data_IF_227770118212
#
_entry.id   IF_227770118212
#
_cell.length_a   1.000
_cell.length_b   1.000
_cell.length_c   1.000
_cell.angle_alpha   90.00
_cell.angle_beta   90.00
_cell.angle_gamma   90.00
#
_symmetry.space_group_name_H-M   'P 1'
#
loop_
_entity.id
_entity.type
_entity.pdbx_description
1 polymer ?
#
# COMPACT_ATOMS: atom_id res chain seq x y z
N UNK A 1 -2.52 -9.13 -25.46
CA UNK A 1 -2.11 -9.76 -24.08
C UNK A 1 -3.54 -9.12 -23.53
N UNK A 2 -4.62 -9.04 -22.81
CA UNK A 2 -5.75 -8.24 -22.10
C UNK A 2 -4.60 -8.06 -20.98
N UNK A 3 -5.32 -6.66 -20.37
CA UNK A 3 -4.87 -5.95 -19.24
C UNK A 3 -5.22 -7.16 -17.76
N UNK A 4 -6.35 -7.66 -18.07
CA UNK A 4 -7.00 -8.62 -16.64
C UNK A 4 -5.78 -9.72 -16.49
N UNK A 5 -5.04 -9.92 -17.73
CA UNK A 5 -3.99 -11.26 -17.82
C UNK A 5 -2.22 -10.72 -17.50
N UNK A 6 -2.27 -9.64 -17.54
CA UNK A 6 -1.07 -9.03 -16.95
C UNK A 6 -1.18 -8.99 -15.73
N UNK A 7 -1.95 -8.53 -15.27
CA UNK A 7 -1.97 -8.59 -13.88
C UNK A 7 -2.09 -9.62 -13.35
N UNK A 8 -2.90 -10.97 -13.34
CA UNK A 8 -2.82 -12.00 -13.57
C UNK A 8 -1.46 -12.93 -13.14
N UNK A 9 -0.85 -12.50 -14.11
CA UNK A 9 0.42 -13.15 -14.45
C UNK A 9 1.45 -12.58 -12.95
N UNK A 10 1.33 -11.38 -12.76
CA UNK A 10 2.04 -10.48 -11.30
C UNK A 10 1.97 -11.69 -10.42
N UNK A 11 0.96 -12.09 -9.86
CA UNK A 11 0.60 -12.57 -8.66
C UNK A 11 1.69 -13.72 -8.15
N UNK A 12 1.75 -15.32 -9.57
CA UNK A 12 2.39 -15.69 -9.01
C UNK A 12 4.08 -15.68 -9.11
N UNK A 13 4.41 -14.37 -9.91
CA UNK A 13 5.87 -13.71 -9.37
C UNK A 13 5.59 -13.96 -8.55
N UNK A 14 4.89 -12.53 -7.47
CA UNK A 14 4.90 -11.68 -6.51
C UNK A 14 5.74 -12.88 -5.45
N UNK A 15 4.72 -13.87 -5.07
CA UNK A 15 5.04 -15.24 -4.52
C UNK A 15 6.34 -15.70 -5.01
N UNK A 16 6.59 -15.78 -5.79
CA UNK A 16 7.93 -16.61 -6.04
C UNK A 16 8.92 -15.45 -5.26
N UNK A 17 8.57 -14.46 -5.34
CA UNK A 17 9.81 -13.63 -5.10
C UNK A 17 9.87 -13.54 -3.61
N UNK A 18 9.08 -14.00 -2.96
CA UNK A 18 8.88 -14.24 -1.18
C UNK A 18 8.09 -12.64 -0.90
N UNK A 19 7.57 -11.85 -1.42
CA UNK A 19 6.48 -11.15 -1.53
C UNK A 19 5.41 -11.57 -0.99
N UNK A 20 4.72 -11.04 -0.18
CA UNK A 20 3.10 -10.70 0.22
C UNK A 20 2.52 -9.37 -0.47
N UNK A 21 3.00 -8.66 -1.13
CA UNK A 21 2.54 -7.69 -1.79
C UNK A 21 3.18 -7.13 -2.58
N UNK A 22 3.43 -6.38 -3.93
CA UNK A 22 3.78 -5.62 -5.20
C UNK A 22 3.17 -3.99 -4.62
N UNK A 23 3.72 -2.80 -4.12
CA UNK A 23 2.84 -1.69 -4.27
C UNK A 23 3.84 -0.80 -5.90
N UNK A 24 2.61 -0.65 -7.03
CA UNK A 24 3.37 -0.17 -8.09
C UNK A 24 2.47 1.70 -7.85
N UNK A 25 3.47 2.36 -8.07
CA UNK A 25 2.91 4.11 -8.09
C UNK A 25 2.51 4.27 -9.57
N UNK A 26 2.02 5.49 -9.58
CA UNK A 26 2.36 5.81 -11.42
C UNK A 26 3.30 6.28 -11.82
N UNK A 27 3.39 5.44 -13.26
CA UNK A 27 4.34 4.86 -13.70
C UNK A 27 4.23 4.21 -15.13
N UNK A 28 4.97 3.85 -15.80
CA UNK A 28 4.99 3.39 -17.14
C UNK A 28 4.50 1.79 -16.89
N UNK A 29 4.95 0.94 -15.44
CA UNK A 29 4.40 -0.16 -14.89
C UNK A 29 3.01 0.32 -14.65
N UNK A 30 2.37 0.42 -13.76
CA UNK A 30 0.74 0.80 -13.81
C UNK A 30 -0.02 1.29 -14.91
N UNK A 31 0.55 1.71 -15.79
CA UNK A 31 -0.14 1.96 -17.51
C UNK A 31 -0.04 0.36 -18.08
N UNK A 32 1.19 -0.10 -18.56
CA UNK A 32 1.00 -1.43 -18.65
C UNK A 32 0.40 -2.23 -18.22
N UNK A 33 0.23 -2.47 -16.82
CA UNK A 33 -0.77 -3.35 -15.95
C UNK A 33 -2.60 -2.98 -15.98
N UNK A 34 -3.12 -1.73 -16.15
CA UNK A 34 -4.04 -1.18 -15.85
C UNK A 34 -4.50 -0.29 -17.07
N UNK A 35 -3.35 0.22 -17.63
CA UNK A 35 -3.75 1.35 -19.04
C UNK A 35 -4.20 2.97 -18.00
N UNK A 36 -4.04 2.70 -16.52
CA UNK A 36 -3.94 4.03 -15.68
C UNK A 36 -2.59 4.82 -16.05
N UNK A 37 -2.87 6.06 -16.20
CA UNK A 37 -1.62 6.84 -16.18
C UNK A 37 -1.91 8.34 -15.75
N UNK A 38 -2.02 8.56 -14.24
CA UNK A 38 -1.76 9.21 -13.27
C UNK A 38 -0.99 10.31 -13.37
N UNK A 39 -0.83 11.35 -13.44
CA UNK A 39 0.24 12.24 -13.23
C UNK A 39 1.17 12.15 -11.84
N UNK A 40 2.75 11.84 -12.29
CA UNK A 40 3.49 11.36 -11.19
C UNK A 40 2.95 12.73 -10.38
N UNK A 41 3.37 12.33 -9.22
CA UNK A 41 3.47 13.74 -8.08
C UNK A 41 3.84 13.34 -6.67
N UNK A 42 4.06 14.46 -6.07
CA UNK A 42 4.18 14.44 -3.97
C UNK A 42 3.14 13.57 -3.56
N UNK A 43 2.02 13.16 -4.24
CA UNK A 43 0.86 12.76 -3.60
C UNK A 43 0.97 11.25 -3.76
N UNK A 44 1.01 10.54 -2.73
CA UNK A 44 0.96 9.02 -2.97
C UNK A 44 -0.33 8.47 -3.38
N UNK A 45 -0.02 7.51 -4.37
CA UNK A 45 -1.03 6.97 -5.47
C UNK A 45 -0.29 5.89 -5.38
N UNK A 46 -1.31 4.55 -5.18
CA UNK A 46 -0.61 3.27 -4.89
C UNK A 46 -1.16 2.10 -5.39
N UNK A 47 -1.29 0.58 -6.29
CA UNK A 47 -1.99 0.05 -6.72
C UNK A 47 -0.95 -0.99 -5.95
N UNK A 48 -1.60 -1.85 -4.74
CA UNK A 48 -1.11 -3.42 -4.18
C UNK A 48 -1.69 -4.29 -5.41
N UNK A 49 -0.46 -4.76 -5.70
CA UNK A 49 -0.83 -6.90 -5.99
C UNK A 49 -0.49 -7.60 -5.27
N UNK A 50 -1.75 -8.06 -4.53
CA UNK A 50 -1.06 -9.54 -3.79
C UNK A 50 -1.12 -10.50 -4.60
N UNK A 51 -0.13 -11.36 -3.16
CA UNK A 51 0.41 -12.55 -3.80
C UNK A 51 -0.24 -13.96 -3.75
N UNK A 52 -1.82 -13.65 -3.44
CA UNK A 52 -2.93 -14.47 -3.58
C UNK A 52 -3.92 -13.91 -4.08
N UNK A 53 -3.65 -13.34 -4.94
CA UNK A 53 -4.44 -12.78 -6.23
C UNK A 53 -5.63 -11.60 -6.28
N UNK A 54 -5.27 -10.92 -4.81
CA UNK A 54 -6.41 -10.18 -4.57
C UNK A 54 -5.97 -8.71 -4.95
N UNK A 55 -6.53 -7.45 -5.18
CA UNK A 55 -5.20 -6.00 -5.78
C UNK A 55 -6.43 -5.02 -4.74
N UNK A 56 -5.68 -4.22 -4.45
CA UNK A 56 -6.40 -2.76 -3.77
C UNK A 56 -5.60 -1.37 -4.13
N UNK A 57 -6.16 -0.40 -4.32
CA UNK A 57 -5.40 0.73 -4.27
C UNK A 57 -5.51 1.66 -3.57
N UNK A 58 -4.71 2.56 -3.05
CA UNK A 58 -4.59 3.84 -2.17
C UNK A 58 -4.18 4.68 -2.86
N UNK A 59 -5.42 5.90 -3.16
CA UNK A 59 -5.32 6.83 -3.73
C UNK A 59 -6.21 8.30 -3.50
N UNK A 60 -4.89 9.63 -3.55
CA UNK A 60 -5.57 10.47 -3.45
C UNK A 60 -7.54 11.06 -4.43
N UNK A 61 -8.03 11.44 -3.57
CA UNK A 61 -9.27 11.93 -4.09
C UNK A 61 -9.92 12.60 -4.95
N UNK A 62 -8.35 13.05 -5.73
CA UNK A 62 -7.78 13.28 -7.19
C UNK A 62 -8.21 12.30 -8.59
N UNK A 63 -7.98 11.46 -7.88
CA UNK A 63 -7.54 10.12 -8.76
C UNK A 63 -8.62 8.50 -8.62
N UNK A 64 -9.05 8.83 -7.59
CA UNK A 64 -9.92 7.91 -6.73
C UNK A 64 -11.11 7.55 -8.05
N UNK A 65 -11.51 8.54 -8.23
CA UNK A 65 -12.42 7.56 -10.01
C UNK A 65 -11.56 6.98 -10.79
N UNK A 66 -10.77 7.55 -11.73
CA UNK A 66 -10.27 7.34 -12.65
C UNK A 66 -9.52 5.71 -12.27
N UNK A 67 -8.96 5.34 -10.96
CA UNK A 67 -8.62 4.16 -10.58
C UNK A 67 -9.71 3.05 -10.50
N UNK A 68 -10.84 3.41 -10.38
CA UNK A 68 -12.14 3.14 -9.97
C UNK A 68 -12.65 2.23 -11.50
N UNK A 69 -12.54 3.15 -12.67
CA UNK A 69 -12.96 3.01 -13.74
C UNK A 69 -11.87 1.70 -14.22
N UNK A 70 -10.97 2.12 -14.02
CA UNK A 70 -9.32 1.11 -15.10
C UNK A 70 -8.83 0.21 -13.78
N UNK A 71 -9.39 -0.11 -12.72
CA UNK A 71 -9.73 -1.03 -12.03
C UNK A 71 -10.39 -2.22 -12.28
N UNK A 72 -10.16 -4.01 -12.51
CA UNK A 72 -11.21 -4.59 -12.11
C UNK A 72 -12.32 -3.93 -10.91
N UNK A 73 -13.89 -4.51 -10.90
CA UNK A 73 -14.68 -4.54 -9.69
C UNK A 73 -14.52 -5.35 -8.48
N UNK A 74 -13.29 -6.11 -9.09
CA UNK A 74 -12.80 -6.79 -7.16
C UNK A 74 -11.90 -6.37 -6.96
N UNK A 75 -11.15 -4.68 -7.25
CA UNK A 75 -10.30 -4.13 -6.60
C UNK A 75 -10.35 -3.17 -5.65
N UNK A 76 -10.62 -3.37 -4.61
CA UNK A 76 -11.18 -1.64 -3.50
C UNK A 76 -10.10 -1.04 -3.88
N UNK A 77 -10.71 0.34 -4.20
CA UNK A 77 -10.05 1.52 -4.36
C UNK A 77 -10.06 2.21 -2.57
N UNK A 78 -9.32 2.56 -2.30
CA UNK A 78 -9.49 3.32 -0.70
C UNK A 78 -9.08 5.34 -1.02
N UNK A 79 -9.74 6.09 -1.06
CA UNK A 79 -9.65 7.42 -0.89
C UNK A 79 -9.11 7.97 0.16
N UNK A 80 -8.02 8.83 -0.15
CA UNK A 80 -7.54 9.68 0.44
C UNK A 80 -8.02 11.32 0.85
N UNK A 81 -7.40 12.05 1.60
CA UNK A 81 -8.02 13.55 1.43
C UNK A 81 -6.71 14.41 1.40
N UNK A 82 -6.55 15.28 0.50
CA UNK A 82 -5.07 16.03 1.19
C UNK A 82 -4.94 16.48 2.49
N UNK A 83 -6.12 16.82 3.05
CA UNK A 83 -6.14 17.31 4.93
C UNK A 83 -5.91 15.96 5.38
N UNK A 84 -5.84 15.05 5.16
CA UNK A 84 -5.89 14.00 6.36
C UNK A 84 -4.59 13.30 5.97
N UNK A 85 -4.05 13.33 4.79
CA UNK A 85 -2.85 12.67 4.15
C UNK A 85 -2.85 11.01 4.36
N UNK A 86 -2.62 10.48 3.77
CA UNK A 86 -2.58 9.19 3.24
C UNK A 86 -2.74 7.63 4.23
N UNK A 87 -1.62 7.95 5.47
CA UNK A 87 -1.08 6.99 6.42
C UNK A 87 -2.79 6.31 7.24
N UNK A 88 -3.63 7.17 7.69
CA UNK A 88 -4.97 6.36 8.07
C UNK A 88 -5.62 5.69 7.21
N UNK A 89 -5.95 6.03 5.54
CA UNK A 89 -6.11 5.23 4.88
C UNK A 89 -5.61 3.96 4.46
N UNK A 90 -4.29 3.94 4.16
CA UNK A 90 -3.10 3.02 4.32
C UNK A 90 -3.13 2.11 5.37
N UNK A 91 -3.38 2.36 6.60
CA UNK A 91 -3.33 1.73 7.43
C UNK A 91 -5.09 0.78 7.52
N UNK A 92 -5.74 1.35 7.03
CA UNK A 92 -7.27 0.73 7.09
C UNK A 92 -6.82 -0.11 5.72
N UNK A 93 -6.70 0.14 4.35
CA UNK A 93 -6.56 -1.05 3.60
C UNK A 93 -5.49 -1.99 4.30
N UNK A 94 -4.33 -2.10 4.87
CA UNK A 94 -3.41 -2.68 4.84
C UNK A 94 -4.53 -4.07 5.90
N UNK A 95 -5.67 -3.42 6.78
CA UNK A 95 -6.19 -4.30 8.16
C UNK A 95 -7.29 -4.90 7.50
N UNK A 96 -7.82 -4.36 6.43
CA UNK A 96 -8.67 -5.30 5.31
C UNK A 96 -8.12 -5.82 4.39
N UNK A 97 -6.99 -5.99 4.30
CA UNK A 97 -5.64 -6.97 3.53
C UNK A 97 -5.52 -8.09 4.15
N UNK A 98 -5.19 -8.15 5.65
CA UNK A 98 -4.32 -8.82 6.33
C UNK A 98 -2.95 -8.58 6.02
N UNK A 99 -2.52 -7.43 5.79
CA UNK A 99 -1.05 -7.03 5.63
C UNK A 99 -0.86 -6.69 6.88
N UNK A 100 -0.28 -7.55 8.18
CA UNK A 100 0.30 -7.74 9.07
C UNK A 100 1.67 -6.74 9.24
N UNK A 101 2.06 -7.54 10.95
CA UNK A 101 3.37 -7.04 10.84
C UNK A 101 4.03 -8.11 10.41
N UNK A 102 5.60 -8.08 9.68
CA UNK A 102 6.64 -8.43 9.37
C UNK A 102 5.83 -8.81 7.99
N UNK A 103 5.21 -8.49 7.66
CA UNK A 103 4.76 -8.86 5.80
C UNK A 103 5.75 -8.12 5.36
N UNK A 104 6.55 -8.60 4.01
CA UNK A 104 7.27 -8.33 2.97
C UNK A 104 6.42 -7.47 1.48
N UNK A 105 6.39 -5.95 1.81
CA UNK A 105 6.20 -5.49 0.32
C UNK A 105 7.39 -4.81 -0.51
N UNK A 106 7.07 -5.45 -1.83
CA UNK A 106 8.19 -5.47 -2.60
C UNK A 106 7.29 -3.42 -3.16
N UNK A 107 8.56 -2.97 -3.63
CA UNK A 107 8.09 -1.36 -3.94
C UNK A 107 8.96 -1.22 -5.36
N UNK A 108 7.66 -0.64 -6.25
CA UNK A 108 8.44 -0.20 -7.73
C UNK A 108 9.59 0.77 -7.80
N UNK A 109 10.27 0.95 -8.86
CA UNK A 109 11.27 2.03 -8.86
C UNK A 109 10.40 3.12 -8.25
N UNK A 110 9.58 3.92 -9.27
CA UNK A 110 8.73 4.85 -9.01
C UNK A 110 8.05 4.96 -7.38
N UNK A 111 8.26 4.24 -6.67
CA UNK A 111 7.15 4.81 -5.80
C UNK A 111 8.50 5.68 -4.64
N UNK A 112 7.77 7.01 -4.31
CA UNK A 112 8.85 7.73 -3.60
C UNK A 112 9.46 7.23 -2.38
N UNK A 113 10.88 7.36 -2.40
CA UNK A 113 11.71 7.18 -1.10
C UNK A 113 10.42 7.27 0.27
N UNK A 114 10.27 8.30 0.50
CA UNK A 114 9.66 8.83 1.47
C UNK A 114 8.57 8.13 1.51
N UNK A 115 7.34 7.88 0.87
CA UNK A 115 6.21 6.58 0.98
C UNK A 115 6.91 5.73 1.58
N UNK A 116 7.90 4.98 1.21
CA UNK A 116 8.39 3.82 1.22
C UNK A 116 8.80 3.75 2.96
N UNK A 117 9.13 4.65 3.00
CA UNK A 117 10.08 5.14 4.58
C UNK A 117 8.34 5.17 5.39
N UNK A 118 7.64 5.47 4.97
CA UNK A 118 6.25 6.47 5.88
C UNK A 118 5.55 4.92 5.93
N UNK A 119 5.15 4.31 4.63
CA UNK A 119 4.77 2.95 4.83
C UNK A 119 5.35 2.00 5.91
N UNK A 120 6.42 2.52 6.47
CA UNK A 120 7.27 1.17 6.99
C UNK A 120 6.92 1.93 8.75
N UNK A 121 7.23 3.05 8.46
CA UNK A 121 7.30 4.10 10.07
C UNK A 121 5.78 4.25 10.69
N UNK A 122 4.56 4.69 9.65
CA UNK A 122 3.57 4.91 10.01
C UNK A 122 2.25 3.37 10.09
N UNK A 123 2.83 2.24 10.18
CA UNK A 123 2.10 0.74 10.69
C UNK A 123 1.64 1.32 11.77
N UNK A 124 0.01 1.53 12.28
CA UNK A 124 -0.30 1.02 13.90
C UNK A 124 -1.21 0.20 13.38
N UNK A 125 -0.55 -1.06 14.44
CA UNK A 125 -1.88 -1.99 14.21
C UNK A 125 -3.14 -1.34 15.12
N UNK A 126 -4.45 -1.72 14.44
CA UNK A 126 -5.36 -1.04 14.46
C UNK A 126 -5.36 -0.86 16.32
N UNK A 127 -5.63 -0.23 16.96
CA UNK A 127 -5.90 -0.13 18.50
C UNK A 127 -7.24 -0.10 18.43
N UNK A 128 -8.32 -0.52 18.68
CA UNK A 128 -9.39 0.13 19.13
C UNK A 128 -9.06 0.92 20.15
N UNK A 129 -9.93 1.98 20.05
CA UNK A 129 -10.16 3.19 20.61
C UNK A 129 -10.60 3.01 21.94
N UNK A 130 -10.23 2.28 22.46
CA UNK A 130 -10.17 1.83 24.03
C UNK A 130 -9.78 1.26 24.84
N UNK A 131 -8.51 1.95 24.74
CA UNK A 131 -7.06 1.64 25.76
C UNK A 131 -5.80 2.89 25.73
N UNK A 132 -6.13 3.94 26.09
CA UNK A 132 -5.32 4.88 26.46
C UNK A 132 -4.18 4.03 27.61
N UNK A 133 -3.62 3.37 27.28
CA UNK A 133 -1.95 2.92 27.87
C UNK A 133 -1.32 4.00 27.84
N UNK A 134 -0.73 4.52 28.56
CA UNK A 134 0.17 5.34 28.80
C UNK A 134 1.70 5.04 27.97
N UNK A 135 2.84 5.90 27.93
CA UNK A 135 3.92 5.84 27.35
C UNK A 135 5.08 4.40 28.19
N UNK A 136 5.16 3.43 27.66
CA UNK A 136 5.73 2.33 28.02
C UNK A 136 7.28 2.84 28.28
N UNK A 137 7.85 3.36 29.08
CA UNK A 137 9.24 3.47 29.56
C UNK A 137 9.84 2.41 29.01
N UNK A 138 11.10 2.16 28.40
CA UNK A 138 11.67 0.85 28.32
C UNK A 138 12.23 0.84 29.77
N UNK A 139 12.62 -0.20 30.56
CA UNK A 139 13.02 -0.63 31.83
C UNK A 139 14.26 -1.40 31.40
N UNK A 140 15.20 -0.48 31.91
CA UNK A 140 16.70 -1.52 32.14
C UNK A 140 17.52 -2.24 31.12
N UNK A 141 18.67 -1.33 30.22
CA UNK A 141 19.94 -1.68 30.32
C UNK A 141 20.74 -0.61 31.08
N UNK A 142 21.38 -0.90 32.30
CA UNK A 142 22.47 -0.21 32.65
C UNK A 142 23.51 -1.35 32.37
N UNK A 143 24.13 -0.76 31.10
CA UNK A 143 25.44 -1.07 30.74
C UNK A 143 26.30 0.06 31.02
N UNK A 144 27.01 -0.16 32.62
CA UNK A 144 28.11 0.80 32.77
C UNK A 144 28.14 0.11 34.28
N UNK A 145 29.11 -0.73 34.38
CA UNK A 145 30.08 -1.15 35.70
C UNK A 145 30.49 -2.36 35.67
#
# INVERSE_FOLDING_TARGET
>A
MSRSKRISLAYPLIRKSGFDALVVAPSPDLEYLTGLAPHPGERFNGLFLMADGRSFAVVSKLYAQEYREGLPTSASVYEWRDEDWFFDTLSQAFADHDIGEGAVIGVNDSVMAVDAVEMIGHWRPCCPSSSLAGPRRRSGENFWS
#
